data_IF_070006696477
#
_entry.id   IF_070006696477
#
_cell.length_a   1.000
_cell.length_b   1.000
_cell.length_c   1.000
_cell.angle_alpha   90.00
_cell.angle_beta   90.00
_cell.angle_gamma   90.00
#
_symmetry.space_group_name_H-M   'P 1'
#
loop_
_entity.id
_entity.type
_entity.pdbx_description
1 polymer ?
#
# COMPACT_ATOMS: atom_id res chain seq x y z
N UNK A 1 6.52 10.19 -13.75
CA UNK A 1 6.25 9.23 -13.93
C UNK A 1 6.78 8.69 -13.55
N UNK A 2 7.10 7.90 -11.82
CA UNK A 2 8.30 7.16 -11.24
C UNK A 2 7.77 5.82 -11.56
N UNK A 3 6.45 5.76 -11.44
CA UNK A 3 5.87 4.01 -10.96
C UNK A 3 6.51 3.36 -11.80
N UNK A 4 6.66 3.78 -13.02
CA UNK A 4 6.88 2.69 -14.40
C UNK A 4 7.90 2.60 -14.64
N UNK A 5 8.68 3.47 -14.12
CA UNK A 5 10.46 3.29 -14.13
C UNK A 5 10.64 1.63 -13.72
N UNK A 6 10.06 1.51 -12.43
CA UNK A 6 10.31 0.12 -11.74
C UNK A 6 9.90 -0.55 -11.90
N UNK A 7 8.75 -0.39 -12.97
CA UNK A 7 8.14 -1.67 -13.23
C UNK A 7 8.08 -2.77 -14.21
N UNK A 8 9.22 -1.96 -14.76
CA UNK A 8 9.89 -2.49 -16.32
C UNK A 8 9.45 -3.10 -16.99
N UNK A 9 8.41 -4.23 -16.92
CA UNK A 9 7.01 -4.94 -18.09
C UNK A 9 5.56 -4.17 -17.56
N UNK A 10 5.73 -2.83 -18.00
CA UNK A 10 4.16 -2.54 -18.15
C UNK A 10 3.81 -2.33 -19.60
N UNK A 11 2.87 -3.79 -19.84
CA UNK A 11 2.76 -4.09 -21.04
C UNK A 11 1.70 -2.36 -21.46
N UNK A 12 1.81 -2.17 -22.85
CA UNK A 12 0.77 -1.06 -23.85
C UNK A 12 -0.49 -1.27 -23.60
N UNK A 13 -1.38 -0.32 -22.67
CA UNK A 13 -3.15 -0.07 -22.61
C UNK A 13 -3.07 -0.87 -21.25
N UNK A 14 -1.81 -0.60 -19.89
CA UNK A 14 -2.00 -0.51 -18.69
C UNK A 14 -2.52 0.44 -18.15
N UNK A 15 -3.73 0.34 -17.31
CA UNK A 15 -4.06 1.48 -17.12
C UNK A 15 -3.30 1.53 -15.33
N UNK A 16 -3.16 3.35 -14.80
CA UNK A 16 -2.21 3.28 -13.83
C UNK A 16 -3.28 4.67 -13.25
N UNK A 17 -3.49 3.96 -12.09
CA UNK A 17 -4.10 4.88 -10.86
C UNK A 17 -2.74 4.92 -9.68
N UNK A 18 -3.07 6.26 -9.29
CA UNK A 18 -2.05 6.56 -7.90
C UNK A 18 -3.07 7.23 -6.95
N UNK A 19 -2.65 6.75 -5.46
CA UNK A 19 -3.36 7.98 -4.54
C UNK A 19 -2.50 8.32 -3.45
N UNK A 20 -2.18 9.25 -3.01
CA UNK A 20 -0.95 9.65 -2.48
C UNK A 20 -1.54 9.75 -0.99
N UNK A 21 -0.89 8.30 0.24
CA UNK A 21 -1.17 8.58 1.17
C UNK A 21 -0.17 9.65 2.06
N UNK A 22 -0.67 10.40 2.82
CA UNK A 22 -0.01 12.05 3.56
C UNK A 22 -0.55 11.20 5.10
N UNK A 23 0.31 12.17 5.60
CA UNK A 23 0.10 11.89 6.94
C UNK A 23 -0.69 11.49 8.00
N UNK A 24 -1.61 12.54 7.05
CA UNK A 24 -3.35 12.52 8.32
C UNK A 24 -4.25 11.09 7.64
N UNK A 25 -3.99 10.59 6.38
CA UNK A 25 -4.07 9.35 6.04
C UNK A 25 -3.73 7.95 6.73
N UNK A 26 -2.47 8.31 6.78
CA UNK A 26 -1.61 7.38 7.21
C UNK A 26 -1.71 6.88 8.66
N UNK A 27 -2.18 7.77 9.56
CA UNK A 27 -2.89 8.14 10.86
C UNK A 27 -4.08 7.49 11.06
N UNK A 28 -4.86 7.52 10.19
CA UNK A 28 -6.11 6.81 10.03
C UNK A 28 -6.36 5.59 9.49
N UNK A 29 -5.36 4.93 8.93
CA UNK A 29 -4.97 3.97 8.60
C UNK A 29 -4.62 3.21 9.84
N UNK A 30 -3.07 3.48 10.50
CA UNK A 30 -2.96 3.08 11.60
C UNK A 30 -4.51 2.78 12.76
N UNK A 31 -4.90 3.88 13.01
CA UNK A 31 -6.18 3.70 13.49
C UNK A 31 -7.01 2.77 13.19
N UNK A 32 -7.75 2.61 11.90
CA UNK A 32 -8.08 1.26 11.63
C UNK A 32 -7.56 0.00 11.92
N UNK A 33 -6.02 -0.24 11.43
CA UNK A 33 -5.09 -1.78 11.96
C UNK A 33 -5.62 -1.88 13.32
N UNK A 34 -5.41 -0.55 14.14
CA UNK A 34 -5.22 -0.77 15.50
C UNK A 34 -6.70 -1.25 16.26
N UNK A 35 -7.76 -1.02 15.45
CA UNK A 35 -9.46 -1.49 15.89
C UNK A 35 -9.23 -2.50 15.63
N UNK A 36 -8.79 -3.14 13.78
CA UNK A 36 -9.01 -4.40 13.34
C UNK A 36 -8.46 -5.49 14.38
N UNK A 37 -7.02 -5.29 15.04
CA UNK A 37 -6.41 -6.29 15.61
C UNK A 37 -6.70 -5.99 17.19
N UNK A 38 -7.26 -5.52 17.57
CA UNK A 38 -7.93 -5.48 19.16
C UNK A 38 -9.46 -6.14 18.81
N UNK A 39 -9.96 -6.01 17.65
CA UNK A 39 -11.29 -6.27 17.46
C UNK A 39 -10.78 -7.93 17.64
N UNK A 40 -10.02 -8.28 17.04
CA UNK A 40 -9.25 -9.93 17.08
C UNK A 40 -8.61 -10.24 18.18
N UNK A 41 -8.96 -9.99 19.15
CA UNK A 41 -8.11 -10.20 20.61
C UNK A 41 -6.54 -9.91 20.79
N UNK A 42 -6.30 -9.32 19.61
CA UNK A 42 -4.86 -8.37 19.77
C UNK A 42 -5.06 -7.60 20.99
N UNK A 43 -4.87 -7.34 21.99
CA UNK A 43 -4.91 -6.16 23.35
C UNK A 43 -3.66 -5.82 24.11
N UNK A 44 -2.51 -6.73 23.93
CA UNK A 44 -0.95 -5.78 23.86
C UNK A 44 -0.85 -4.76 23.61
N UNK A 45 -0.40 -3.62 23.73
CA UNK A 45 -0.13 -2.54 23.14
C UNK A 45 1.12 -2.65 22.57
N UNK A 46 2.22 -3.30 23.18
CA UNK A 46 3.40 -3.38 22.49
C UNK A 46 3.38 -4.45 21.36
N UNK A 47 2.51 -5.37 20.99
CA UNK A 47 1.90 -6.54 19.98
C UNK A 47 1.17 -5.28 19.10
N UNK A 48 0.60 -5.12 19.67
CA UNK A 48 -0.61 -4.18 18.39
C UNK A 48 -0.13 -3.14 17.75
N UNK A 49 0.93 -2.49 18.51
CA UNK A 49 1.67 -1.29 17.98
C UNK A 49 2.94 -1.55 16.60
N UNK A 50 3.57 -2.95 17.33
CA UNK A 50 4.35 -4.27 15.98
C UNK A 50 3.48 -4.28 14.79
N UNK A 51 2.13 -5.12 15.22
CA UNK A 51 1.52 -5.29 14.19
C UNK A 51 0.63 -4.10 12.70
N UNK A 52 0.58 -2.99 13.49
CA UNK A 52 0.26 -1.55 12.64
C UNK A 52 1.26 -1.66 12.29
N UNK A 53 2.42 -1.51 12.55
CA UNK A 53 3.86 -0.90 12.05
C UNK A 53 4.33 -2.22 11.34
N UNK A 54 4.32 -3.06 10.68
CA UNK A 54 4.02 -4.00 10.23
C UNK A 54 3.86 -4.11 8.99
N UNK A 55 1.99 -3.57 8.75
CA UNK A 55 1.44 -3.50 8.22
C UNK A 55 0.91 -2.06 7.59
N UNK A 56 1.20 -0.86 8.22
CA UNK A 56 1.23 0.28 7.39
C UNK A 56 2.77 1.42 7.71
N UNK A 57 3.13 1.60 6.87
CA UNK A 57 4.24 2.16 6.83
C UNK A 57 4.31 4.04 7.40
N UNK A 58 4.80 4.35 8.23
CA UNK A 58 5.06 6.04 8.89
C UNK A 58 4.81 6.75 8.31
N UNK A 59 5.83 6.80 6.78
CA UNK A 59 6.15 8.01 5.77
C UNK A 59 5.06 8.27 5.32
N UNK A 60 5.01 9.22 4.63
CA UNK A 60 4.02 9.50 3.23
C UNK A 60 4.51 8.45 2.14
N UNK A 61 3.33 8.02 1.61
CA UNK A 61 3.68 6.65 0.31
C UNK A 61 2.63 7.11 -0.81
N UNK A 62 2.93 6.46 -2.58
CA UNK A 62 1.60 6.68 -3.00
C UNK A 62 1.54 5.15 -3.45
N UNK A 63 -0.30 5.07 -3.05
CA UNK A 63 -0.90 3.68 -3.04
C UNK A 63 -0.61 3.63 -5.06
N UNK A 64 -0.79 2.41 -5.63
CA UNK A 64 -0.47 2.74 -6.88
C UNK A 64 -1.18 0.96 -7.54
N UNK A 65 -2.12 1.39 -8.27
CA UNK A 65 -2.64 0.32 -9.10
C UNK A 65 -2.27 0.14 -10.44
N UNK A 66 -1.97 -0.92 -10.81
CA UNK A 66 -1.56 -1.67 -11.97
C UNK A 66 -2.60 -2.25 -12.78
N UNK A 67 -3.22 -2.29 -13.69
CA UNK A 67 -4.27 -2.83 -14.36
C UNK A 67 -4.24 -2.88 -15.83
N UNK A 68 -4.24 -4.32 -16.25
CA UNK A 68 -3.50 -4.66 -17.62
C UNK A 68 -4.64 -4.18 -18.57
N UNK A 69 -4.54 -3.84 -19.68
CA UNK A 69 -5.42 -3.89 -20.85
C UNK A 69 -6.53 -4.59 -21.26
N UNK A 70 -5.73 -6.45 -20.82
CA UNK A 70 -6.68 -7.21 -21.52
C UNK A 70 -7.47 -8.07 -21.26
N UNK A 71 -8.16 -7.31 -19.90
CA UNK A 71 -9.06 -7.38 -18.76
C UNK A 71 -9.67 -9.27 -19.23
N UNK A 72 -9.43 -9.98 -18.66
CA UNK A 72 -9.27 -11.38 -18.39
C UNK A 72 -10.14 -11.03 -17.20
N UNK A 73 -11.23 -11.14 -17.14
CA UNK A 73 -12.15 -10.91 -16.04
C UNK A 73 -11.58 -11.82 -14.61
N UNK A 74 -11.32 -11.30 -13.60
CA UNK A 74 -10.62 -11.87 -12.50
C UNK A 74 -8.73 -11.75 -12.29
N UNK A 75 -8.18 -10.89 -12.96
CA UNK A 75 -6.64 -10.45 -12.11
C UNK A 75 -6.79 -9.28 -11.38
N UNK A 76 -6.73 -9.74 -10.17
CA UNK A 76 -6.63 -8.61 -8.91
C UNK A 76 -5.86 -7.50 -9.09
N UNK A 77 -6.19 -6.44 -9.52
CA UNK A 77 -5.34 -4.63 -10.09
C UNK A 77 -3.68 -5.31 -8.41
N UNK A 78 -2.83 -5.34 -9.16
CA UNK A 78 -1.69 -5.13 -8.27
C UNK A 78 -1.70 -3.65 -7.52
N UNK A 79 -1.57 -4.28 -6.20
CA UNK A 79 -1.38 -2.87 -5.80
C UNK A 79 0.53 -2.64 -5.40
N UNK A 80 0.57 -1.23 -5.38
CA UNK A 80 2.06 -1.07 -5.25
C UNK A 80 2.00 -0.12 -3.70
N UNK A 81 2.71 -0.15 -2.86
CA UNK A 81 3.32 1.35 -2.32
C UNK A 81 4.52 1.81 -2.52
N UNK A 82 4.80 3.02 -3.03
CA UNK A 82 6.16 3.42 -3.23
C UNK A 82 6.26 4.84 -2.34
N UNK A 83 7.37 4.72 -1.83
CA UNK A 83 8.20 5.37 -0.99
C UNK A 83 7.51 7.53 -1.46
N UNK A 84 7.07 8.12 -1.10
CA UNK A 84 6.90 9.75 -1.79
C UNK A 84 8.89 10.46 -1.71
N UNK A 85 9.93 9.69 -1.09
CA UNK A 85 10.70 10.72 -0.87
C UNK A 85 12.01 9.76 -1.85
N UNK A 86 11.94 8.78 -1.52
CA UNK A 86 12.87 7.76 -2.22
C UNK A 86 12.54 7.25 -3.78
N UNK A 87 11.15 6.95 -3.48
CA UNK A 87 10.72 6.60 -5.11
C UNK A 87 10.71 5.12 -5.14
N UNK A 88 11.33 4.53 -4.52
CA UNK A 88 11.00 3.09 -4.03
C UNK A 88 10.10 2.39 -4.00
N UNK A 89 9.81 1.27 -4.61
CA UNK A 89 8.63 0.36 -3.89
C UNK A 89 8.85 -0.35 -2.42
N UNK A 90 7.99 0.17 -1.90
CA UNK A 90 7.87 -0.58 -0.31
C UNK A 90 7.57 -1.57 -0.58
N UNK A 91 8.26 -2.56 0.25
CA UNK A 91 7.98 -4.36 0.28
C UNK A 91 6.51 -4.44 0.77
N UNK A 92 5.60 -5.45 0.41
CA UNK A 92 4.38 -5.54 0.86
C UNK A 92 3.99 -6.00 2.29
N UNK A 93 3.53 -5.81 3.14
CA UNK A 93 3.18 -5.80 4.47
C UNK A 93 2.99 -7.56 4.58
N UNK A 94 3.37 -8.25 5.71
CA UNK A 94 3.57 -9.47 6.02
C UNK A 94 2.29 -9.87 6.29
#
# INVERSE_FOLDING_TARGET
>A
MIVIEHFGDILPGTKCSAVFFDTQKIRREKEFYTKLFSENGVHDLEILRAMVAANVPDDPYWLVSLKPADGAFGQEPRLHRVDDRTRKILADPA
#
